data_IF_647827005755
#
_entry.id   IF_647827005755
#
_cell.length_a   1.000
_cell.length_b   1.000
_cell.length_c   1.000
_cell.angle_alpha   90.00
_cell.angle_beta   90.00
_cell.angle_gamma   90.00
#
_symmetry.space_group_name_H-M   'P 1'
#
loop_
_entity.id
_entity.type
_entity.pdbx_description
1 polymer ?
#
# COMPACT_ATOMS: atom_id res chain seq x y z
N UNK A 1 1.39 2.28 32.45
CA UNK A 1 1.82 2.57 31.48
C UNK A 1 1.04 3.10 30.37
N UNK A 2 0.39 1.67 29.81
CA UNK A 2 -0.82 1.69 28.35
C UNK A 2 -2.05 2.79 28.51
N UNK A 3 -2.46 3.29 29.63
CA UNK A 3 -3.84 4.07 29.81
C UNK A 3 -3.12 5.49 29.17
N UNK A 4 -1.60 6.15 29.36
CA UNK A 4 -0.64 7.27 28.96
C UNK A 4 -0.67 7.35 27.12
N UNK A 5 -0.24 5.98 27.22
CA UNK A 5 -0.22 5.56 25.67
C UNK A 5 -1.51 5.22 24.95
N UNK A 6 -2.63 5.06 25.06
CA UNK A 6 -3.83 5.54 24.51
C UNK A 6 -4.05 6.46 24.84
N UNK A 7 -4.47 7.72 25.70
CA UNK A 7 -4.55 8.74 25.21
C UNK A 7 -3.93 9.33 24.16
N UNK A 8 -2.62 9.23 24.40
CA UNK A 8 -1.44 10.02 23.39
C UNK A 8 -1.92 9.26 22.07
N UNK A 9 -2.54 8.23 21.67
CA UNK A 9 -2.52 7.86 20.30
C UNK A 9 -3.69 8.66 20.26
N UNK A 10 -4.62 8.29 20.91
CA UNK A 10 -6.09 8.89 20.46
C UNK A 10 -6.46 10.17 20.39
N UNK A 11 -5.51 11.33 21.21
CA UNK A 11 -4.92 12.57 20.56
C UNK A 11 -4.41 12.71 19.48
N UNK A 12 -3.34 12.46 18.41
CA UNK A 12 -3.05 12.11 17.79
C UNK A 12 -3.86 11.67 16.30
N UNK A 13 -4.32 10.63 16.56
CA UNK A 13 -5.16 10.26 15.88
C UNK A 13 -6.35 11.16 15.77
N UNK A 14 -7.10 11.67 16.38
CA UNK A 14 -8.26 12.74 16.39
C UNK A 14 -7.34 14.02 15.31
N UNK A 15 -5.99 14.68 16.19
CA UNK A 15 -5.36 15.73 15.22
C UNK A 15 -5.51 15.14 13.29
N UNK A 16 -4.89 14.25 13.26
CA UNK A 16 -4.64 13.55 11.93
C UNK A 16 -6.04 13.54 11.26
N UNK A 17 -6.97 13.05 11.68
CA UNK A 17 -8.42 12.42 11.01
C UNK A 17 -8.59 14.36 10.75
N UNK A 18 -8.46 15.14 11.58
CA UNK A 18 -8.90 16.67 11.68
C UNK A 18 -8.50 16.76 10.13
N UNK A 19 -7.09 16.74 9.79
CA UNK A 19 -6.42 17.13 8.86
C UNK A 19 -6.22 16.49 7.40
N UNK A 20 -6.80 15.20 7.43
CA UNK A 20 -6.93 14.35 6.23
C UNK A 20 -8.96 14.76 6.15
N UNK A 21 -9.55 15.06 6.42
CA UNK A 21 -11.05 15.39 6.75
C UNK A 21 -11.49 15.57 5.52
N UNK A 22 -10.92 16.42 4.52
CA UNK A 22 -11.66 17.04 3.23
C UNK A 22 -10.38 17.05 2.55
N UNK A 23 -10.09 15.84 2.07
CA UNK A 23 -9.25 14.81 0.97
C UNK A 23 -10.38 13.87 0.46
N UNK A 24 -10.47 14.15 -0.48
CA UNK A 24 -11.30 13.31 -1.60
C UNK A 24 -10.25 12.05 -2.54
N UNK A 25 -9.25 12.21 -2.08
CA UNK A 25 -8.59 11.68 -2.82
C UNK A 25 -6.46 11.68 -2.18
N UNK A 26 -5.61 11.01 -2.45
CA UNK A 26 -4.43 11.44 -1.64
C UNK A 26 -3.64 11.81 -2.21
N UNK A 27 -3.51 12.34 -3.75
CA UNK A 27 -3.19 12.73 -5.08
C UNK A 27 -1.44 12.10 -5.00
N UNK A 28 -1.90 11.20 -4.31
CA UNK A 28 -0.22 9.88 -4.16
C UNK A 28 0.63 9.21 -5.29
N UNK A 29 0.01 9.30 -6.57
CA UNK A 29 -0.16 9.36 -7.94
C UNK A 29 0.88 9.81 -8.37
N UNK A 30 2.01 9.26 -9.35
CA UNK A 30 3.19 9.81 -9.40
C UNK A 30 3.58 9.55 -11.33
N UNK A 31 3.04 10.34 -12.19
CA UNK A 31 3.37 9.78 -13.17
C UNK A 31 4.64 9.29 -13.94
N UNK A 32 4.69 8.51 -14.54
CA UNK A 32 6.42 7.91 -15.09
C UNK A 32 6.94 9.02 -16.15
N UNK A 33 5.80 9.86 -16.69
CA UNK A 33 6.40 11.44 -17.21
C UNK A 33 6.75 12.70 -16.07
N UNK A 34 6.82 12.64 -15.04
CA UNK A 34 7.31 13.40 -14.08
C UNK A 34 8.40 13.11 -13.25
N UNK A 35 9.12 11.52 -13.85
CA UNK A 35 10.51 11.16 -13.56
C UNK A 35 11.34 11.79 -13.82
N UNK A 36 12.37 12.15 -13.13
CA UNK A 36 13.56 12.69 -13.48
C UNK A 36 14.90 11.32 -12.63
N UNK A 37 15.78 11.85 -13.57
CA UNK A 37 16.99 10.87 -12.65
C UNK A 37 17.65 11.21 -11.28
N UNK A 38 16.84 11.65 -10.60
CA UNK A 38 16.93 12.14 -9.38
C UNK A 38 15.88 10.82 -9.01
N UNK A 39 17.11 10.05 -8.34
CA UNK A 39 16.16 8.57 -7.38
C UNK A 39 15.10 8.93 -6.09
N UNK A 40 14.10 8.62 -6.50
CA UNK A 40 13.05 8.15 -5.21
C UNK A 40 13.28 6.89 -4.23
N UNK A 41 13.49 7.11 -3.09
CA UNK A 41 14.03 5.68 -2.41
C UNK A 41 12.71 5.13 -1.66
N UNK A 42 11.71 4.45 -1.23
CA UNK A 42 10.87 3.97 -0.41
C UNK A 42 11.42 2.30 0.43
N UNK A 43 11.09 2.83 1.51
CA UNK A 43 11.10 1.61 2.09
C UNK A 43 10.11 0.95 3.05
N UNK A 44 9.84 -0.47 1.99
CA UNK A 44 8.87 -0.93 2.39
C UNK A 44 8.56 -1.99 3.91
N UNK A 45 7.20 -1.39 4.22
CA UNK A 45 7.31 -1.17 6.11
C UNK A 45 6.20 -2.53 6.03
N UNK A 46 7.08 -3.91 7.22
CA UNK A 46 6.05 -5.00 7.30
C UNK A 46 6.17 -5.34 8.88
N UNK A 47 5.51 -4.75 9.76
CA UNK A 47 5.22 -5.20 11.44
C UNK A 47 6.90 -4.75 11.52
N UNK A 48 7.07 -3.88 11.96
CA UNK A 48 8.38 -3.57 12.51
C UNK A 48 9.82 -3.52 11.77
N UNK A 49 9.90 -4.37 10.30
CA UNK A 49 10.53 -4.67 9.89
C UNK A 49 10.58 -3.96 8.03
N UNK A 50 11.69 -4.17 7.15
CA UNK A 50 11.85 -3.62 5.80
C UNK A 50 12.04 -4.42 5.04
N UNK A 51 11.55 -5.27 4.69
CA UNK A 51 11.72 -6.29 3.76
C UNK A 51 12.26 -5.88 2.09
N UNK A 52 11.32 -4.79 1.81
CA UNK A 52 11.96 -4.50 0.20
C UNK A 52 12.79 -2.75 0.33
N UNK A 53 13.35 -2.14 -0.83
CA UNK A 53 13.77 -1.40 -0.78
C UNK A 53 13.11 -1.02 -2.46
N UNK A 54 12.11 0.08 -2.60
CA UNK A 54 11.53 0.05 -3.72
C UNK A 54 12.53 1.71 -4.58
N UNK A 55 13.44 1.61 -5.41
CA UNK A 55 14.02 2.82 -5.84
C UNK A 55 13.37 3.36 -7.54
N UNK A 56 12.49 4.44 -7.52
CA UNK A 56 12.35 4.75 -8.99
C UNK A 56 13.13 6.38 -9.49
N UNK A 57 13.24 6.20 -10.36
CA UNK A 57 13.75 7.51 -11.35
C UNK A 57 13.29 7.45 -12.92
N UNK A 58 13.76 7.68 -13.69
CA UNK A 58 13.06 8.39 -15.18
C UNK A 58 13.73 7.23 -16.07
N UNK A 59 14.50 6.32 -15.51
CA UNK A 59 15.01 4.47 -16.38
C UNK A 59 14.29 3.91 -15.48
N UNK A 60 13.45 3.70 -14.52
CA UNK A 60 12.47 2.65 -13.91
C UNK A 60 12.15 2.33 -12.63
N UNK A 61 11.35 1.32 -12.27
CA UNK A 61 10.97 0.72 -11.20
C UNK A 61 11.85 -0.44 -10.84
N UNK A 62 12.79 -0.18 -9.63
CA UNK A 62 13.65 -1.55 -9.01
C UNK A 62 13.23 -1.86 -7.54
N UNK A 63 13.03 -3.19 -7.70
CA UNK A 63 12.17 -3.45 -6.39
C UNK A 63 13.92 -4.50 -5.67
N UNK A 64 14.15 -3.77 -4.62
CA UNK A 64 15.79 -4.42 -3.84
C UNK A 64 14.71 -5.25 -2.48
N UNK A 65 15.25 -6.14 -2.31
CA UNK A 65 15.37 -7.20 -1.09
C UNK A 65 16.96 -7.19 -0.21
N UNK A 66 16.85 -7.36 1.30
CA UNK A 66 18.45 -7.12 1.57
C UNK A 66 19.03 -8.46 1.44
N UNK A 67 20.76 -8.02 1.26
CA UNK A 67 21.43 -9.49 1.06
C UNK A 67 21.88 -9.29 2.68
N UNK A 68 21.72 -8.58 3.54
CA UNK A 68 22.21 -8.75 4.95
C UNK A 68 21.05 -8.36 5.77
N UNK A 69 20.62 -8.75 6.54
CA UNK A 69 19.38 -8.29 7.58
C UNK A 69 20.16 -7.96 8.55
N UNK A 70 20.39 -6.82 9.30
CA UNK A 70 21.04 -7.08 10.41
C UNK A 70 19.76 -5.52 11.16
N UNK A 71 20.02 -5.58 12.56
CA UNK A 71 18.70 -4.45 13.06
C UNK A 71 19.19 -3.22 13.32
N UNK A 72 20.42 -2.96 13.47
CA UNK A 72 20.97 -1.44 13.18
C UNK A 72 21.42 -1.27 11.57
N UNK A 73 21.84 -2.69 10.59
CA UNK A 73 22.02 -2.08 9.38
C UNK A 73 21.65 -2.80 8.26
N UNK A 74 20.89 -2.58 7.23
CA UNK A 74 20.00 -3.49 6.05
C UNK A 74 20.72 -2.85 4.80
N UNK A 75 21.32 -3.68 4.19
CA UNK A 75 21.35 -3.40 2.61
C UNK A 75 20.89 -4.09 1.96
N UNK A 76 20.41 -3.38 1.07
CA UNK A 76 19.26 -3.68 -0.05
C UNK A 76 20.03 -3.63 -1.58
N UNK A 77 20.66 -4.92 -1.82
CA UNK A 77 21.33 -5.05 -2.91
C UNK A 77 20.96 -6.12 -3.94
N UNK A 78 20.10 -6.89 -3.62
CA UNK A 78 19.17 -8.31 -3.98
C UNK A 78 18.22 -7.49 -5.24
N UNK A 79 18.73 -7.14 -6.40
CA UNK A 79 17.50 -7.05 -7.24
C UNK A 79 16.17 -8.17 -7.52
N UNK A 80 14.97 -7.30 -7.00
CA UNK A 80 14.12 -9.13 -7.16
C UNK A 80 13.41 -8.86 -8.46
N UNK A 81 12.66 -7.23 -8.83
CA UNK A 81 12.63 -6.95 -9.65
C UNK A 81 12.72 -5.65 -10.28
N UNK A 82 12.82 -5.54 -11.86
CA UNK A 82 13.06 -3.95 -12.59
C UNK A 82 11.73 -4.41 -13.20
N UNK A 83 10.84 -2.98 -13.73
CA UNK A 83 10.26 -2.26 -14.37
C UNK A 83 10.03 -1.39 -14.99
N UNK A 84 10.65 -1.33 -16.58
CA UNK A 84 10.65 0.24 -17.26
C UNK A 84 9.60 0.24 -17.97
N UNK A 85 8.19 -0.71 -18.20
CA UNK A 85 7.04 0.03 -18.88
C UNK A 85 5.76 -0.05 -17.72
N UNK A 86 5.42 0.98 -17.77
CA UNK A 86 4.27 1.30 -16.22
C UNK A 86 3.74 2.44 -16.70
N UNK A 87 2.78 2.98 -15.95
CA UNK A 87 1.97 4.58 -16.10
C UNK A 87 2.12 5.09 -15.18
N UNK A 88 2.62 4.80 -13.43
CA UNK A 88 2.63 5.54 -13.06
C UNK A 88 2.60 4.67 -11.74
N UNK A 89 3.02 5.59 -10.11
CA UNK A 89 2.76 4.47 -9.40
C UNK A 89 2.15 5.51 -7.96
N UNK A 90 1.48 4.91 -7.42
CA UNK A 90 1.12 5.80 -6.01
C UNK A 90 1.84 5.00 -5.02
N UNK A 91 2.48 6.23 -4.53
CA UNK A 91 3.48 6.17 -3.12
C UNK A 91 2.24 5.74 -1.99
N UNK A 92 2.40 4.71 -1.02
CA UNK A 92 1.39 4.51 -0.10
C UNK A 92 0.92 5.29 1.01
N UNK A 93 -0.13 6.45 0.82
CA UNK A 93 -0.56 7.29 1.88
C UNK A 93 -0.79 6.98 2.88
N UNK A 94 -0.32 7.33 4.16
CA UNK A 94 -0.60 7.09 5.04
C UNK A 94 -0.97 7.86 6.33
N UNK A 95 -2.69 7.50 6.50
CA UNK A 95 -3.39 8.77 7.20
C UNK A 95 -3.16 8.54 8.47
N UNK A 96 -2.73 7.76 9.36
CA UNK A 96 -2.37 6.92 10.51
C UNK A 96 -1.38 8.75 11.22
N UNK A 97 -1.74 8.76 12.47
CA UNK A 97 -0.69 9.18 13.26
C UNK A 97 0.96 9.42 12.69
N UNK A 98 1.61 7.48 12.22
CA UNK A 98 2.77 7.68 12.00
C UNK A 98 3.16 8.58 10.72
N UNK A 99 2.18 8.84 9.82
CA UNK A 99 2.48 9.66 8.21
C UNK A 99 3.25 9.25 7.60
N UNK A 100 3.77 8.10 7.88
CA UNK A 100 4.79 6.90 7.38
C UNK A 100 4.87 6.29 5.64
N UNK A 101 5.00 7.79 4.91
CA UNK A 101 4.40 7.44 3.48
C UNK A 101 5.26 6.94 2.94
N UNK A 102 4.79 5.76 1.87
CA UNK A 102 5.83 4.90 1.04
C UNK A 102 6.02 3.54 1.55
N UNK A 103 5.76 3.36 2.86
CA UNK A 103 5.36 2.09 3.64
C UNK A 103 4.92 0.76 2.45
N UNK A 104 4.18 1.25 1.44
CA UNK A 104 3.83 0.19 0.12
C UNK A 104 3.99 0.88 -1.02
N UNK A 105 3.98 0.24 -1.93
CA UNK A 105 3.72 0.94 -3.29
C UNK A 105 2.67 0.10 -4.07
N UNK A 106 2.03 0.79 -4.93
CA UNK A 106 1.22 0.24 -5.96
C UNK A 106 1.47 1.04 -7.55
N UNK A 107 2.22 -0.13 -8.29
CA UNK A 107 3.03 0.25 -9.44
C UNK A 107 1.19 -0.30 -10.71
N UNK A 108 1.33 1.30 -11.43
CA UNK A 108 0.32 1.01 -12.49
C UNK A 108 0.96 1.08 -14.14
N UNK A 109 0.97 -1.09 -14.57
CA UNK A 109 1.42 -1.44 -15.45
C UNK A 109 0.77 -1.03 -16.66
N UNK A 110 -0.81 -1.17 -16.96
CA UNK A 110 -2.00 -0.39 -17.33
C UNK A 110 -2.84 -0.29 -16.17
N UNK A 111 -3.87 0.17 -17.31
CA UNK A 111 -5.45 0.40 -16.82
C UNK A 111 -6.01 -0.32 -15.94
N UNK A 112 -5.74 -2.06 -16.34
CA UNK A 112 -6.27 -2.97 -15.47
C UNK A 112 -5.39 -4.21 -15.03
N UNK A 113 -4.43 -3.73 -14.85
CA UNK A 113 -2.66 -4.86 -14.29
C UNK A 113 -2.10 -3.53 -13.47
N UNK A 114 -1.47 -4.19 -12.38
CA UNK A 114 -0.98 -3.58 -11.76
C UNK A 114 0.23 -4.41 -10.77
N UNK A 115 1.17 -3.74 -10.19
CA UNK A 115 2.49 -4.53 -9.42
C UNK A 115 2.10 -3.90 -8.05
N UNK A 116 1.58 -4.83 -6.96
CA UNK A 116 1.62 -4.18 -5.40
C UNK A 116 3.27 -4.49 -4.67
N UNK A 117 3.63 -3.70 -4.12
CA UNK A 117 4.86 -4.13 -3.25
C UNK A 117 4.60 -3.73 -1.83
N UNK A 118 4.69 -4.56 -1.11
CA UNK A 118 4.11 -4.46 0.52
C UNK A 118 4.70 -5.40 1.36
N UNK A 119 4.01 -6.16 2.02
CA UNK A 119 4.80 -7.20 2.64
C UNK A 119 5.23 -8.53 1.88
N UNK A 120 4.48 -8.30 0.71
CA UNK A 120 4.32 -9.06 -0.44
C UNK A 120 4.53 -8.16 -1.60
N UNK A 121 4.81 -9.10 -2.92
CA UNK A 121 5.15 -8.26 -4.15
C UNK A 121 4.62 -9.34 -5.24
N UNK A 122 3.37 -8.64 -5.93
CA UNK A 122 2.91 -9.50 -6.77
C UNK A 122 2.29 -8.56 -8.10
N UNK A 123 1.52 -9.23 -9.07
CA UNK A 123 1.02 -8.75 -9.83
C UNK A 123 -0.21 -8.68 -9.86
N UNK A 124 -1.22 -8.30 -10.00
CA UNK A 124 -2.74 -8.67 -10.63
C UNK A 124 -3.76 -7.74 -11.77
N UNK A 125 -5.08 -8.17 -11.95
CA UNK A 125 -5.48 -7.70 -12.88
C UNK A 125 -7.09 -7.38 -12.21
N UNK A 126 -7.39 -6.32 -12.74
CA UNK A 126 -8.47 -5.24 -12.57
C UNK A 126 -9.61 -5.67 -13.59
N UNK A 127 -11.16 -5.58 -12.85
CA UNK A 127 -11.64 -5.14 -14.26
C UNK A 127 -12.18 -3.58 -14.07
N UNK A 128 -11.94 -2.75 -13.00
CA UNK A 128 -12.14 -1.44 -12.27
C UNK A 128 -11.05 -0.87 -12.31
N UNK A 129 -10.99 0.24 -12.72
CA UNK A 129 -10.12 1.29 -12.74
C UNK A 129 -9.40 1.95 -11.43
N UNK A 130 -8.43 1.41 -10.57
CA UNK A 130 -7.69 1.96 -9.18
C UNK A 130 -7.46 3.33 -9.47
N UNK A 131 -8.46 4.29 -8.67
CA UNK A 131 -7.91 5.64 -8.84
C UNK A 131 -7.21 6.36 -7.77
N UNK A 132 -7.45 6.11 -6.69
CA UNK A 132 -6.29 6.05 -5.69
C UNK A 132 -6.28 4.99 -4.47
N UNK A 133 -5.18 4.93 -3.75
CA UNK A 133 -4.32 4.17 -3.02
C UNK A 133 -4.05 4.62 -1.47
N UNK A 134 -4.26 4.20 -0.46
CA UNK A 134 -3.78 4.38 0.89
C UNK A 134 -3.22 3.29 1.48
N UNK A 135 -2.40 3.49 2.42
CA UNK A 135 -1.62 2.41 3.25
C UNK A 135 -1.63 2.97 4.39
N UNK A 136 -2.70 2.95 5.35
CA UNK A 136 -2.43 3.61 7.30
C UNK A 136 -1.91 2.78 7.77
N UNK A 137 -1.00 2.84 8.39
CA UNK A 137 -0.45 2.14 9.83
C UNK A 137 -1.31 2.02 11.28
N UNK A 138 -1.35 0.64 11.18
CA UNK A 138 -2.15 0.59 12.44
C UNK A 138 -1.50 0.77 13.55
N UNK A 139 -2.04 0.54 15.27
CA UNK A 139 -1.51 0.46 16.69
C UNK A 139 -0.60 -0.02 16.60
N UNK A 140 -0.20 -1.37 15.99
CA UNK A 140 0.87 -2.60 15.84
C UNK A 140 1.67 -2.21 15.03
N UNK A 141 1.79 -1.30 14.38
CA UNK A 141 3.06 -1.38 13.24
C UNK A 141 2.82 -1.66 11.99
N UNK A 142 1.43 -2.54 11.47
CA UNK A 142 1.09 -3.20 10.84
C UNK A 142 0.11 -2.06 9.67
N UNK A 143 0.96 -2.11 8.48
CA UNK A 143 0.04 -1.44 7.20
C UNK A 143 -0.94 -2.39 6.76
N UNK A 144 -1.95 -1.79 6.36
CA UNK A 144 -2.93 -1.87 5.84
C UNK A 144 -3.77 -1.21 4.44
N UNK A 145 -2.55 -1.43 3.34
CA UNK A 145 -2.98 -0.93 2.41
C UNK A 145 -3.93 -1.06 1.33
N UNK A 146 -5.06 -0.29 0.88
CA UNK A 146 -5.77 -0.53 -0.05
C UNK A 146 -6.34 0.51 -0.97
N UNK A 147 -6.71 0.07 -2.02
CA UNK A 147 -6.72 0.26 -3.60
C UNK A 147 -8.18 0.70 -3.76
N UNK A 148 -8.12 2.00 -4.18
CA UNK A 148 -10.37 2.54 -4.44
C UNK A 148 -10.04 3.01 -6.10
N UNK A 149 -11.12 1.56 -6.45
CA UNK A 149 -11.34 1.50 -8.18
C UNK A 149 -12.49 2.59 -8.34
N UNK A 150 -12.75 2.34 -9.47
CA UNK A 150 -13.92 3.62 -9.65
C UNK A 150 -15.35 2.29 -8.73
N UNK A 151 -15.39 1.26 -9.01
CA UNK A 151 -16.59 0.49 -8.19
C UNK A 151 -16.29 -0.43 -7.11
N UNK A 152 -14.77 -0.68 -7.32
CA UNK A 152 -14.45 -1.23 -5.94
C UNK A 152 -13.55 -1.06 -4.90
N UNK A 153 -13.22 -1.86 -4.03
CA UNK A 153 -12.20 -1.10 -3.15
C UNK A 153 -11.35 -2.92 -3.02
N UNK A 154 -9.97 -2.35 -3.28
CA UNK A 154 -8.99 -3.84 -2.80
C UNK A 154 -7.80 -3.92 -2.24
N UNK A 155 -8.20 -4.50 -1.29
CA UNK A 155 -7.74 -5.29 0.03
C UNK A 155 -6.27 -5.96 -0.08
N UNK A 156 -4.93 -5.60 -0.60
CA UNK A 156 -3.66 -5.89 -1.03
C UNK A 156 -3.25 -6.81 0.07
N UNK A 157 -3.67 -7.06 1.20
CA UNK A 157 -2.95 -8.20 2.13
C UNK A 157 -3.97 -9.25 1.90
N UNK A 158 -5.16 -9.65 1.47
CA UNK A 158 -5.74 -10.34 1.59
C UNK A 158 -6.67 -11.18 -0.15
N UNK A 159 -5.60 -10.13 -0.68
CA UNK A 159 -6.07 -10.40 -2.31
C UNK A 159 -7.17 -10.27 -2.71
N UNK A 160 -8.28 -9.72 -2.55
CA UNK A 160 -9.50 -9.60 -2.93
C UNK A 160 -9.65 -8.20 -2.59
N UNK A 161 -11.43 -8.08 -3.25
CA UNK A 161 -11.71 -6.25 -3.49
C UNK A 161 -13.51 -7.08 -3.08
N UNK A 162 -13.79 -6.13 -2.79
CA UNK A 162 -15.69 -5.95 -2.55
C UNK A 162 -15.71 -4.96 -3.26
N UNK A 163 -17.16 -5.12 -3.61
CA UNK A 163 -18.40 -3.87 -4.07
C UNK A 163 -18.07 -2.35 -3.01
N UNK A 164 -17.69 -1.50 -3.60
CA UNK A 164 -17.72 -0.21 -2.37
C UNK A 164 -19.33 -0.19 -2.11
N UNK A 165 -20.27 -0.05 -2.83
CA UNK A 165 -21.81 -0.26 -2.40
C UNK A 165 -22.43 -1.38 -1.67
N UNK A 166 -21.26 -2.63 -1.30
CA UNK A 166 -21.89 -3.55 -0.34
C UNK A 166 -21.29 -2.81 1.31
N UNK A 167 -20.29 -1.30 1.38
CA UNK A 167 -19.64 -1.25 2.12
C UNK A 167 -20.34 -0.05 3.24
N UNK A 168 -20.53 -0.20 4.42
CA UNK A 168 -21.39 0.67 4.72
C UNK A 168 -20.10 2.04 5.64
N UNK A 169 -18.79 1.55 5.51
CA UNK A 169 -18.14 2.76 5.96
C UNK A 169 -17.59 3.32 4.21
N UNK A 170 -17.66 4.76 4.60
CA UNK A 170 -17.67 5.67 3.54
C UNK A 170 -16.39 5.57 2.95
N UNK A 171 -15.78 5.51 1.11
CA UNK A 171 -14.41 5.08 1.11
C UNK A 171 -14.16 6.64 0.80
N UNK A 172 -13.21 6.90 1.74
CA UNK A 172 -12.26 7.97 2.08
C UNK A 172 -10.85 7.89 2.23
N UNK A 173 -10.06 8.70 2.25
CA UNK A 173 -8.57 8.62 2.51
C UNK A 173 -8.58 8.40 4.30
N UNK A 174 -9.47 9.21 5.23
CA UNK A 174 -9.90 8.95 6.79
C UNK A 174 -9.92 7.77 7.42
N UNK A 175 -10.88 7.37 6.72
CA UNK A 175 -11.48 5.81 6.85
C UNK A 175 -10.82 4.70 6.43
N UNK A 176 -9.80 5.09 5.79
CA UNK A 176 -8.78 3.36 5.42
C UNK A 176 -8.97 2.35 6.55
N UNK A 177 -8.21 2.98 7.99
CA UNK A 177 -8.48 1.50 8.43
C UNK A 177 -9.77 1.01 9.21
N UNK A 178 -11.03 2.20 9.00
CA UNK A 178 -12.23 2.11 9.41
C UNK A 178 -12.78 0.88 8.45
N UNK A 179 -12.04 1.13 7.14
CA UNK A 179 -12.63 -0.04 6.35
C UNK A 179 -11.93 -1.35 6.16
N UNK A 180 -10.55 -1.38 6.67
CA UNK A 180 -9.89 -2.80 6.83
C UNK A 180 -10.72 -3.23 8.37
N UNK A 181 -10.97 -2.55 9.65
CA UNK A 181 -11.87 -3.10 10.22
C UNK A 181 -13.02 -3.87 10.07
N UNK A 182 -14.28 -3.36 8.94
CA UNK A 182 -15.09 -3.55 8.66
C UNK A 182 -15.18 -4.92 8.33
N UNK A 183 -13.96 -5.15 7.04
CA UNK A 183 -13.53 -5.75 6.04
C UNK A 183 -13.21 -7.39 7.14
N UNK A 184 -12.52 -6.87 8.13
CA UNK A 184 -12.51 -7.68 9.56
C UNK A 184 -13.44 -8.56 10.45
N UNK A 185 -14.47 -8.00 9.93
CA UNK A 185 -15.58 -8.16 10.80
C UNK A 185 -15.58 -7.17 12.33
N UNK A 186 -14.60 -5.89 12.31
CA UNK A 186 -14.08 -5.72 13.88
C UNK A 186 -15.27 -4.43 13.85
N UNK A 187 -15.33 -3.83 12.56
CA UNK A 187 -16.69 -3.20 13.06
C UNK A 187 -17.56 -3.34 11.93
N UNK A 188 -18.91 -3.32 12.50
CA UNK A 188 -20.06 -3.65 12.12
C UNK A 188 -20.43 -4.93 12.02
N UNK A 189 -21.31 -4.96 11.11
CA UNK A 189 -21.61 -6.02 10.22
C UNK A 189 -21.09 -6.98 8.92
N UNK A 190 -20.27 -7.72 8.78
CA UNK A 190 -20.06 -8.41 7.58
C UNK A 190 -20.93 -8.69 6.55
N UNK A 191 -21.31 -7.76 6.12
CA UNK A 191 -22.92 -7.97 5.41
C UNK A 191 -22.49 -7.94 3.14
N UNK A 192 -20.86 -8.30 3.14
CA UNK A 192 -20.74 -8.37 2.09
C UNK A 192 -20.00 -9.44 1.38
N UNK A 193 -19.98 -9.54 -0.26
CA UNK A 193 -19.40 -10.99 -0.51
C UNK A 193 -17.51 -10.82 -1.13
N UNK A 194 -16.89 -10.66 -0.49
CA UNK A 194 -15.34 -10.89 -1.09
C UNK A 194 -15.29 -11.53 -1.98
N UNK A 195 -14.42 -10.80 -3.06
CA UNK A 195 -13.53 -11.41 -4.77
C UNK A 195 -12.38 -11.88 -4.68
N UNK A 196 -11.85 -12.52 -5.02
CA UNK A 196 -10.66 -13.01 -5.40
C UNK A 196 -9.76 -11.98 -6.36
N UNK A 197 -9.18 -11.33 -6.26
CA UNK A 197 -8.26 -10.63 -7.84
C UNK A 197 -7.63 -11.64 -8.71
N UNK A 198 -7.92 -11.29 -10.19
CA UNK A 198 -7.52 -12.19 -10.91
C UNK A 198 -5.77 -12.15 -11.45
N UNK A 199 -5.52 -12.64 -11.72
CA UNK A 199 -4.46 -13.27 -12.76
C UNK A 199 -3.05 -12.51 -11.10
N UNK A 200 -3.59 -13.13 -10.10
CA UNK A 200 -2.46 -13.26 -9.32
C UNK A 200 -1.46 -14.06 -9.17
N UNK A 201 0.03 -13.28 -9.69
CA UNK A 201 1.09 -13.78 -9.70
C UNK A 201 2.23 -13.51 -8.88
N UNK A 202 2.98 -14.30 -7.55
CA UNK A 202 3.48 -13.47 -6.33
C UNK A 202 4.83 -13.73 -7.19
N UNK A 203 5.78 -12.93 -7.26
CA UNK A 203 7.03 -12.78 -7.37
C UNK A 203 7.78 -13.04 -5.67
N UNK A 204 8.21 -14.47 -5.94
CA UNK A 204 9.52 -14.86 -4.92
C UNK A 204 10.15 -14.58 -4.72
N UNK A 205 11.20 -14.62 -3.52
CA UNK A 205 12.55 -14.66 -3.67
C UNK A 205 13.36 -15.56 -4.16
N UNK A 206 12.76 -16.73 -4.29
CA UNK A 206 13.55 -17.66 -5.25
C UNK A 206 13.42 -17.57 -6.35
N UNK A 207 12.93 -17.13 -7.09
CA UNK A 207 12.11 -16.90 -8.88
C UNK A 207 13.30 -15.76 -9.45
N UNK A 208 14.64 -15.76 -8.88
CA UNK A 208 16.13 -15.27 -8.97
C UNK A 208 16.78 -15.89 -9.43
N UNK A 209 16.66 -16.55 -10.37
CA UNK A 209 17.38 -17.39 -11.20
C UNK A 209 17.82 -17.11 -12.72
N UNK A 210 18.92 -16.98 -13.26
CA UNK A 210 19.73 -16.73 -13.87
C UNK A 210 19.12 -15.48 -15.23
N UNK A 211 19.65 -14.79 -15.80
CA UNK A 211 19.43 -14.19 -17.26
C UNK A 211 21.05 -14.11 -17.05
#
# INVERSE_FOLDING_TARGET
MEKKESVAWEKRTSKRKLTTSNMHNTKSFVSNKELTEKKRKYLIHDNEKRPYQVVVDNTGLYIYTYATYEKKYTIYSKLLKKVTNFKGYWRGYDPSPYAMHGNSILVQLSIHKYLYVGQDVYTFSTSDEIKDYVSPIGKSDVPYPVAYGVDNVYFMIDNCYVHKNELETPVTVKNAETIYGEFYGIFGKRNFKAYSMKNLDMILLNSLVAD
#
